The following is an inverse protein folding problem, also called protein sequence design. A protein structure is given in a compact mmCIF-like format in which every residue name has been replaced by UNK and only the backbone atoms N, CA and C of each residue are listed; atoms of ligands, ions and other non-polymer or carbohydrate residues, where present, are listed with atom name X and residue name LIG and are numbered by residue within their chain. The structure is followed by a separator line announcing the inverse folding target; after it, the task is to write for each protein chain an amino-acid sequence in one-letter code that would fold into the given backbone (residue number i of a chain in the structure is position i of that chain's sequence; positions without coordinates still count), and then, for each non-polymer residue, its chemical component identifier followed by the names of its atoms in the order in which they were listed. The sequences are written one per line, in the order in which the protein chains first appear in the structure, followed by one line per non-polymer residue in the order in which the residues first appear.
data_IF_346288445291
#
_entry.id   IF_346288445291
#
_cell.length_a   1.000
_cell.length_b   1.000
_cell.length_c   1.000
_cell.angle_alpha   90.00
_cell.angle_beta   90.00
_cell.angle_gamma   90.00
#
_symmetry.space_group_name_H-M   'P 1'
#
loop_
_entity.id
_entity.type
_entity.pdbx_description
1 polymer ?
#
# COMPACT_ATOMS: atom_id res chain seq x y z
N UNK A 1 -23.98 -14.72 -24.54
CA UNK A 1 -24.23 -13.86 -23.73
C UNK A 1 -23.28 -14.59 -22.28
N UNK A 2 -22.02 -13.34 -22.22
CA UNK A 2 -21.18 -14.13 -21.20
C UNK A 2 -21.33 -13.30 -20.06
N UNK A 3 -21.39 -13.86 -19.33
CA UNK A 3 -22.01 -13.59 -18.20
C UNK A 3 -20.23 -13.16 -17.13
N UNK A 4 -19.94 -12.15 -17.34
CA UNK A 4 -18.69 -11.76 -16.73
C UNK A 4 -19.16 -11.01 -15.60
N UNK A 5 -19.05 -12.39 -14.37
CA UNK A 5 -18.76 -11.89 -12.95
C UNK A 5 -18.24 -11.29 -12.39
N UNK A 6 -18.45 -10.00 -11.71
CA UNK A 6 -17.79 -9.19 -11.27
C UNK A 6 -17.08 -9.99 -10.33
N UNK A 7 -15.22 -9.17 -9.95
CA UNK A 7 -15.02 -9.75 -9.27
C UNK A 7 -15.79 -9.92 -7.48
N UNK A 8 -16.00 -9.21 -7.17
CA UNK A 8 -16.92 -8.42 -6.27
C UNK A 8 -18.19 -9.71 -5.62
N UNK A 9 -18.85 -10.26 -6.88
CA UNK A 9 -19.85 -11.22 -6.75
C UNK A 9 -19.28 -12.13 -6.57
N UNK A 10 -18.29 -12.94 -6.44
CA UNK A 10 -17.87 -13.65 -6.30
C UNK A 10 -16.65 -13.85 -4.30
N UNK A 11 -16.72 -12.62 -4.28
CA UNK A 11 -16.32 -12.46 -2.66
C UNK A 11 -17.61 -12.08 -2.25
N UNK A 12 -18.66 -11.78 -2.18
CA UNK A 12 -19.99 -11.25 -1.56
C UNK A 12 -21.21 -11.89 -1.93
N UNK A 13 -21.92 -12.46 -1.72
CA UNK A 13 -23.51 -12.76 -2.15
C UNK A 13 -24.37 -11.73 -2.12
N UNK A 14 -24.12 -10.71 -1.60
CA UNK A 14 -25.15 -9.27 -1.29
C UNK A 14 -24.50 -8.60 -1.46
N UNK A 15 -23.99 -7.56 -2.31
CA UNK A 15 -23.74 -6.41 -2.71
C UNK A 15 -24.36 -5.14 -2.08
N UNK A 16 -25.83 -5.17 -1.52
CA UNK A 16 -26.75 -4.12 -0.93
C UNK A 16 -26.12 -4.68 0.29
N UNK A 17 -26.15 -5.47 1.25
CA UNK A 17 -25.49 -5.79 2.20
C UNK A 17 -24.17 -6.05 2.59
N UNK A 18 -23.43 -5.70 2.04
CA UNK A 18 -21.68 -6.22 2.17
C UNK A 18 -21.44 -6.93 3.63
N UNK A 19 -20.91 -8.31 3.97
CA UNK A 19 -20.43 -8.20 5.31
C UNK A 19 -18.62 -8.20 5.24
N UNK A 20 -18.14 -8.68 3.97
CA UNK A 20 -16.87 -8.67 3.62
C UNK A 20 -16.25 -7.86 3.53
N UNK A 21 -17.01 -6.88 2.38
CA UNK A 21 -16.33 -5.96 1.40
C UNK A 21 -16.38 -4.65 2.01
N UNK A 22 -15.85 -3.49 2.31
CA UNK A 22 -16.02 -2.58 3.04
C UNK A 22 -16.60 -1.71 2.00
N UNK A 23 -17.56 -1.90 1.42
CA UNK A 23 -18.55 -0.98 0.74
C UNK A 23 -19.46 -0.54 1.05
N UNK A 24 -20.11 0.12 0.56
CA UNK A 24 -21.15 1.40 0.90
C UNK A 24 -22.11 1.79 0.09
N UNK A 25 -23.47 1.32 0.15
CA UNK A 25 -24.12 1.09 -0.91
C UNK A 25 -25.15 2.82 -0.69
N UNK A 26 -24.74 3.28 -1.97
CA UNK A 26 -25.36 4.91 -1.72
C UNK A 26 -26.65 5.05 -3.30
N UNK A 27 -26.65 6.16 -3.04
CA UNK A 27 -27.86 6.56 -3.62
C UNK A 27 -27.59 6.42 -5.55
N UNK A 28 -25.98 6.55 -5.88
CA UNK A 28 -25.79 7.03 -7.10
C UNK A 28 -24.53 5.49 -7.32
N UNK A 29 -24.65 4.07 -6.38
CA UNK A 29 -24.01 3.24 -6.60
C UNK A 29 -22.98 2.81 -5.83
N UNK A 30 -21.98 1.81 -5.59
CA UNK A 30 -21.50 1.18 -4.91
C UNK A 30 -20.30 2.18 -4.42
N UNK A 31 -19.98 3.21 -3.40
CA UNK A 31 -19.03 3.48 -3.12
C UNK A 31 -18.22 2.57 -1.98
N UNK A 32 -16.45 2.86 -2.12
CA UNK A 32 -15.53 2.59 -1.05
C UNK A 32 -14.11 2.68 -2.09
N UNK A 33 -13.31 2.22 -1.29
CA UNK A 33 -11.84 2.22 -2.04
C UNK A 33 -12.06 0.94 -3.22
N UNK A 34 -12.62 1.17 -4.14
CA UNK A 34 -12.68 0.45 -5.28
C UNK A 34 -11.65 0.51 -6.17
N UNK A 35 -11.08 0.00 -6.52
CA UNK A 35 -9.87 -0.43 -8.24
C UNK A 35 -11.05 -1.08 -9.55
N UNK A 36 -10.45 -0.68 -10.80
CA UNK A 36 -10.63 -1.22 -11.69
C UNK A 36 -9.53 -2.21 -12.21
N UNK A 37 -10.04 -3.06 -13.06
CA UNK A 37 -8.91 -4.00 -12.79
C UNK A 37 -8.05 -3.70 -13.49
N UNK A 38 -7.84 -2.92 -14.53
CA UNK A 38 -6.40 -1.67 -14.73
C UNK A 38 -5.61 -1.15 -13.52
N UNK A 39 -6.44 -0.57 -12.96
CA UNK A 39 -5.33 -0.25 -11.73
C UNK A 39 -5.15 -1.56 -10.61
N UNK A 40 -5.61 -2.43 -11.14
CA UNK A 40 -5.12 -3.62 -10.06
C UNK A 40 -4.16 -4.15 -10.84
N UNK A 41 -3.79 -4.30 -11.81
CA UNK A 41 -2.85 -4.61 -12.91
C UNK A 41 -1.67 -3.50 -12.89
N UNK A 42 -1.63 -2.54 -12.55
CA UNK A 42 -1.01 -1.43 -12.23
C UNK A 42 -0.68 -1.43 -10.71
N UNK A 43 -1.17 -1.99 -9.78
CA UNK A 43 -0.71 -2.31 -8.60
C UNK A 43 0.16 -3.33 -8.16
N UNK A 44 0.14 -4.33 -9.15
CA UNK A 44 0.66 -6.07 -9.25
C UNK A 44 2.16 -5.76 -9.71
N UNK A 45 2.17 -4.55 -10.92
CA UNK A 45 3.50 -4.41 -11.43
C UNK A 45 4.49 -3.66 -10.51
N UNK A 46 3.64 -2.73 -9.75
CA UNK A 46 4.33 -1.66 -8.88
C UNK A 46 4.49 -2.41 -7.51
N UNK A 47 4.02 -3.40 -7.13
CA UNK A 47 4.14 -4.29 -5.83
C UNK A 47 5.18 -5.49 -6.31
N UNK A 48 5.11 -5.87 -7.34
CA UNK A 48 6.34 -6.99 -7.86
C UNK A 48 7.69 -6.11 -8.19
N UNK A 49 7.69 -4.65 -8.76
CA UNK A 49 9.11 -4.25 -8.83
C UNK A 49 9.34 -3.32 -7.63
N UNK A 50 8.61 -3.50 -6.95
CA UNK A 50 9.26 -2.66 -5.33
C UNK A 50 9.77 -3.82 -4.52
N UNK A 51 9.37 -4.93 -4.65
CA UNK A 51 9.66 -6.27 -4.24
C UNK A 51 10.99 -6.42 -4.65
N UNK A 52 11.48 -6.60 -6.07
CA UNK A 52 12.37 -6.88 -6.97
C UNK A 52 13.67 -5.32 -6.42
N UNK A 53 13.30 -4.27 -6.29
CA UNK A 53 14.17 -3.33 -5.68
C UNK A 53 14.24 -3.86 -4.70
N UNK A 54 13.79 -4.37 -3.41
CA UNK A 54 13.80 -4.35 -1.96
C UNK A 54 15.15 -5.26 -2.14
N UNK A 55 14.84 -6.32 -2.78
CA UNK A 55 15.77 -7.89 -3.04
C UNK A 55 16.95 -7.72 -3.33
N UNK A 56 17.41 -6.39 -4.32
CA UNK A 56 18.04 -6.11 -4.85
C UNK A 56 19.61 -5.48 -4.00
N UNK A 57 18.66 -4.63 -2.81
CA UNK A 57 18.93 -3.38 -2.15
C UNK A 57 19.64 -4.66 -0.99
N UNK A 58 18.92 -5.80 -0.88
CA UNK A 58 19.05 -6.55 0.49
C UNK A 58 20.53 -7.58 0.06
N UNK A 59 20.64 -7.78 -1.52
CA UNK A 59 21.63 -8.71 -1.88
C UNK A 59 22.82 -7.61 -1.91
N UNK A 60 22.95 -6.29 -2.02
CA UNK A 60 24.33 -5.26 -1.92
C UNK A 60 24.17 -5.24 -0.66
N UNK A 61 23.56 -5.48 0.05
CA UNK A 61 24.39 -5.36 1.70
C UNK A 61 23.39 -3.80 2.41
N UNK A 62 22.42 -3.64 1.97
CA UNK A 62 21.87 -2.04 2.25
C UNK A 62 21.08 -2.75 3.17
N UNK A 63 21.05 -2.44 4.58
CA UNK A 63 20.84 -2.51 5.98
C UNK A 63 20.82 -1.49 6.89
N UNK A 64 20.58 -0.07 6.42
CA UNK A 64 20.36 0.81 7.05
C UNK A 64 19.11 1.06 7.83
N UNK A 65 19.59 1.68 9.16
CA UNK A 65 18.19 2.01 9.97
C UNK A 65 17.09 2.84 9.86
N UNK A 66 16.63 2.89 8.88
CA UNK A 66 15.76 4.07 8.21
C UNK A 66 14.32 3.82 8.24
N UNK A 67 14.15 3.85 9.72
CA UNK A 67 12.43 3.38 10.06
C UNK A 67 11.55 4.87 9.24
N UNK A 68 10.30 4.01 9.02
CA UNK A 68 9.33 4.84 8.64
C UNK A 68 7.98 5.26 10.25
N UNK A 69 8.06 7.03 9.69
CA UNK A 69 7.65 7.78 10.68
C UNK A 69 5.99 7.98 10.32
N UNK A 70 5.00 8.03 10.87
CA UNK A 70 3.53 8.26 10.07
C UNK A 70 2.78 9.71 11.56
N UNK A 71 3.77 10.23 12.14
CA UNK A 71 3.22 11.01 13.01
C UNK A 71 4.35 10.62 14.56
N UNK A 72 4.01 11.44 15.54
CA UNK A 72 4.78 11.70 16.77
C UNK A 72 4.79 10.38 17.39
N UNK A 73 3.94 9.87 17.55
CA UNK A 73 3.74 8.45 18.17
C UNK A 73 3.44 6.97 17.40
N UNK A 74 4.45 7.41 15.95
CA UNK A 74 3.38 6.26 15.23
C UNK A 74 5.04 5.74 14.25
N UNK A 75 6.14 5.67 14.91
CA UNK A 75 7.21 4.80 14.67
C UNK A 75 7.24 3.14 14.45
N UNK A 76 8.03 2.88 13.78
CA UNK A 76 7.96 1.53 13.42
C UNK A 76 8.72 1.07 14.86
N UNK A 77 9.98 1.89 15.22
CA UNK A 77 10.38 1.50 16.40
C UNK A 77 10.20 1.42 17.52
N UNK A 78 8.61 2.02 17.97
CA UNK A 78 8.25 1.62 19.26
C UNK A 78 7.79 0.67 19.70
N UNK A 79 7.55 -0.50 18.91
CA UNK A 79 7.32 -1.89 19.22
C UNK A 79 8.40 -2.81 18.78
N UNK A 80 9.50 -2.30 18.75
CA UNK A 80 10.95 -3.09 18.04
C UNK A 80 11.62 -3.71 18.96
N UNK A 81 11.72 -4.94 19.47
CA UNK A 81 12.76 -6.16 19.82
C UNK A 81 13.83 -5.09 19.79
N UNK A 82 14.62 -5.09 19.14
CA UNK A 82 15.60 -4.62 18.44
C UNK A 82 16.36 -2.99 18.60
N UNK A 83 15.31 -2.76 19.66
CA UNK A 83 15.39 -1.13 19.81
C UNK A 83 16.90 -0.89 20.41
N UNK A 84 17.16 -1.69 21.31
CA UNK A 84 18.58 -1.26 22.34
C UNK A 84 19.90 -2.06 21.83
N UNK A 85 19.49 -3.10 20.05
CA UNK A 85 20.90 -3.41 19.92
C UNK A 85 21.35 -2.63 18.63
N UNK A 86 19.86 -1.71 18.18
CA UNK A 86 19.83 -1.21 16.75
C UNK A 86 20.60 0.13 17.23
N UNK A 87 20.77 0.99 18.24
CA UNK A 87 21.73 1.95 18.51
C UNK A 87 21.03 3.22 17.98
N UNK A 88 19.91 3.16 17.06
CA UNK A 88 19.26 4.38 16.14
C UNK A 88 19.60 5.60 16.43
N UNK A 89 19.45 5.94 17.52
CA UNK A 89 19.49 7.08 18.74
C UNK A 89 20.84 7.68 18.56
N UNK A 90 21.97 6.76 18.51
CA UNK A 90 23.47 7.05 18.83
C UNK A 90 24.37 7.47 17.09
N UNK A 91 23.21 7.22 16.38
CA UNK A 91 23.90 7.49 15.10
C UNK A 91 23.23 8.59 14.48
N UNK A 92 23.50 9.03 12.97
CA UNK A 92 22.71 10.17 12.50
C UNK A 92 21.48 9.65 11.41
N UNK A 93 20.71 8.94 11.58
CA UNK A 93 19.84 7.93 10.66
C UNK A 93 18.85 8.96 10.56
N UNK A 94 18.85 9.01 9.38
CA UNK A 94 17.31 9.92 8.67
C UNK A 94 16.09 8.70 8.84
N UNK A 95 15.20 9.78 9.13
CA UNK A 95 13.59 9.17 9.58
C UNK A 95 13.05 9.38 8.37
N UNK A 96 12.61 8.34 8.05
CA UNK A 96 11.62 8.46 6.77
C UNK A 96 10.26 8.52 7.79
N UNK A 97 9.85 10.57 6.70
CA UNK A 97 8.36 10.68 7.39
C UNK A 97 7.31 10.69 5.93
N UNK A 98 6.22 9.80 6.15
CA UNK A 98 5.51 9.31 5.33
C UNK A 98 3.77 9.92 5.86
N UNK A 99 3.30 10.72 5.13
CA UNK A 99 1.63 10.95 5.16
C UNK A 99 0.93 9.80 4.73
N UNK A 100 -0.21 9.99 5.08
CA UNK A 100 -1.58 8.84 4.91
C UNK A 100 -1.81 9.45 3.51
N UNK A 101 -1.99 8.86 2.12
CA UNK A 101 -2.14 9.63 0.69
C UNK A 101 -3.56 8.92 0.56
N UNK A 102 -4.17 9.42 0.05
CA UNK A 102 -5.88 9.45 -0.45
C UNK A 102 -5.71 8.80 -1.62
N UNK A 103 -6.80 8.01 -1.77
CA UNK A 103 -6.96 7.02 -2.71
C UNK A 103 -6.62 7.24 -4.38
N UNK A 104 -7.35 8.42 -4.52
CA UNK A 104 -7.03 8.89 -5.90
C UNK A 104 -5.89 9.23 -5.64
N UNK A 105 -5.08 9.82 -5.30
CA UNK A 105 -3.83 11.08 -5.03
C UNK A 105 -2.72 9.56 -5.54
N UNK A 106 -3.07 8.34 -5.00
CA UNK A 106 -2.13 7.29 -5.24
C UNK A 106 -2.27 6.68 -6.34
N UNK A 107 -3.46 6.61 -7.08
CA UNK A 107 -3.87 6.64 -8.02
C UNK A 107 -2.88 6.99 -9.60
N UNK A 108 -2.90 8.50 -9.46
CA UNK A 108 -2.09 9.43 -10.23
C UNK A 108 -0.44 9.65 -9.78
N UNK A 109 -0.18 9.28 -8.63
CA UNK A 109 0.87 8.97 -8.45
C UNK A 109 1.64 8.08 -9.26
N UNK A 110 0.57 6.46 -9.43
CA UNK A 110 1.02 5.34 -9.69
C UNK A 110 1.74 5.53 -11.25
N UNK A 111 0.04 5.84 -12.15
CA UNK A 111 0.15 6.22 -13.31
C UNK A 111 1.69 7.47 -13.83
N UNK A 112 1.48 8.08 -12.96
CA UNK A 112 3.01 9.09 -13.39
C UNK A 112 4.50 8.16 -13.60
N UNK A 113 4.52 7.38 -12.63
CA UNK A 113 5.81 6.86 -12.45
C UNK A 113 5.62 5.62 -13.61
N UNK A 114 4.71 4.99 -13.86
CA UNK A 114 4.72 4.24 -14.89
C UNK A 114 4.99 5.10 -16.47
N UNK A 115 4.54 5.93 -16.81
CA UNK A 115 5.24 7.06 -17.95
C UNK A 115 6.67 7.78 -17.67
N UNK A 116 7.54 7.42 -16.62
CA UNK A 116 8.59 8.21 -16.33
C UNK A 116 9.83 6.79 -16.50
N UNK A 117 9.30 5.83 -16.42
CA UNK A 117 9.95 4.88 -16.34
C UNK A 117 9.97 3.79 -17.89
#
# INVERSE_FOLDING_TARGET
MSCCLSPASLMEKDLQHPQFLPLKNQKNGLAGDLASPEQLLQLERFVTNTLKNMTDRMLRGEVLPDPIIRGPQKSSCQYCDFAEACHKDSCEHRNRYVAAVRAAKFWEELERREHHG
#
